data_IF_876876821161
#
_entry.id   IF_876876821161
#
_cell.length_a   1.000
_cell.length_b   1.000
_cell.length_c   1.000
_cell.angle_alpha   90.00
_cell.angle_beta   90.00
_cell.angle_gamma   90.00
#
_symmetry.space_group_name_H-M   'P 1'
#
loop_
_entity.id
_entity.type
_entity.pdbx_description
1 polymer ?
#
# COMPACT_ATOMS: atom_id res chain seq x y z
N UNK A 1 -13.30 20.85 10.23
CA UNK A 1 -12.86 21.23 11.31
C UNK A 1 -13.01 20.66 12.66
N UNK A 2 -12.41 19.89 13.46
CA UNK A 2 -12.69 19.42 14.76
C UNK A 2 -11.20 20.54 15.39
N UNK A 3 -11.40 21.03 16.01
CA UNK A 3 -10.15 22.19 16.96
C UNK A 3 -9.73 20.94 17.93
N UNK A 4 -8.58 20.45 17.24
CA UNK A 4 -7.36 19.95 18.01
C UNK A 4 -6.92 20.88 19.25
N UNK A 5 -7.42 20.65 20.70
CA UNK A 5 -7.06 21.52 21.58
C UNK A 5 -5.51 20.57 22.48
N UNK A 6 -4.48 20.75 21.77
CA UNK A 6 -3.21 20.19 22.42
C UNK A 6 -3.03 21.36 24.23
N UNK A 7 -2.91 20.92 25.04
CA UNK A 7 -2.31 21.55 26.45
C UNK A 7 -0.57 21.10 26.41
N UNK A 8 -0.05 21.50 26.07
CA UNK A 8 1.63 21.10 26.87
C UNK A 8 1.69 21.25 28.09
N UNK A 9 2.58 20.21 29.31
CA UNK A 9 3.38 20.55 30.63
C UNK A 9 5.09 19.89 30.50
N UNK A 10 5.08 20.91 31.13
CA UNK A 10 7.20 20.10 31.72
C UNK A 10 6.63 20.33 33.52
N UNK A 11 7.86 19.89 33.65
CA UNK A 11 8.29 19.96 35.33
C UNK A 11 9.75 19.58 35.49
N UNK A 12 10.11 20.16 36.31
CA UNK A 12 11.14 19.79 37.21
C UNK A 12 11.89 20.50 38.48
N UNK A 13 11.71 19.92 39.79
CA UNK A 13 12.39 20.64 40.97
C UNK A 13 13.60 20.86 41.23
N UNK A 14 14.10 21.84 41.78
CA UNK A 14 14.48 22.00 43.07
C UNK A 14 16.49 22.79 42.80
N UNK A 15 16.89 23.29 43.64
CA UNK A 15 17.77 24.79 44.02
C UNK A 15 19.03 24.45 44.08
N UNK A 16 19.66 24.57 43.24
CA UNK A 16 21.44 25.72 43.86
C UNK A 16 22.01 26.02 42.36
N UNK A 17 21.92 27.15 42.31
CA UNK A 17 22.79 27.87 40.55
C UNK A 17 22.19 27.16 39.72
N UNK A 18 21.09 26.98 39.38
CA UNK A 18 20.63 26.38 38.20
C UNK A 18 20.61 27.81 37.05
N UNK A 19 20.97 26.97 36.03
CA UNK A 19 21.06 27.38 34.14
C UNK A 19 19.16 28.00 34.68
N UNK A 20 18.81 28.51 33.92
CA UNK A 20 17.29 29.19 33.83
C UNK A 20 16.79 28.43 33.30
N UNK A 21 15.26 27.92 33.18
CA UNK A 21 14.83 26.74 32.77
C UNK A 21 15.20 27.09 31.50
N UNK A 22 14.68 26.29 30.00
CA UNK A 22 14.56 26.67 28.88
C UNK A 22 13.13 26.67 28.85
N UNK A 23 12.26 27.93 28.49
CA UNK A 23 11.21 27.86 28.28
C UNK A 23 10.38 28.47 26.36
N UNK A 24 9.56 27.27 26.67
CA UNK A 24 8.92 27.13 25.16
C UNK A 24 7.60 27.66 25.41
N UNK A 25 7.12 28.41 24.31
CA UNK A 25 5.86 29.55 24.21
C UNK A 25 5.75 29.56 22.56
N UNK A 26 4.68 30.00 22.39
CA UNK A 26 4.25 31.06 21.30
C UNK A 26 4.20 29.47 20.46
N UNK A 27 3.31 28.27 20.89
CA UNK A 27 3.77 27.15 19.83
C UNK A 27 2.00 27.24 19.10
N UNK A 28 2.33 27.06 17.85
CA UNK A 28 1.09 27.74 16.86
C UNK A 28 1.63 26.01 15.95
N UNK A 29 0.28 25.13 15.39
CA UNK A 29 0.27 24.31 14.48
C UNK A 29 -0.42 24.51 13.77
N UNK A 30 -0.09 24.75 11.88
CA UNK A 30 -0.41 25.11 10.87
C UNK A 30 -0.45 23.53 9.55
N UNK A 31 -1.34 23.38 9.29
CA UNK A 31 -1.44 22.19 8.37
C UNK A 31 -1.31 23.11 6.91
N UNK A 32 -0.13 22.72 6.08
CA UNK A 32 -0.19 23.12 4.49
C UNK A 32 -1.42 23.46 4.12
N UNK A 33 -1.57 24.16 3.18
CA UNK A 33 -3.11 23.66 2.16
C UNK A 33 -2.51 23.97 0.87
N UNK A 34 -1.48 23.31 0.01
CA UNK A 34 -0.43 23.69 -1.24
C UNK A 34 -0.72 22.08 -1.54
N UNK A 35 -1.19 20.84 -0.87
CA UNK A 35 -1.03 19.68 -0.67
C UNK A 35 0.32 18.48 -0.85
N UNK A 36 1.11 19.29 -0.06
CA UNK A 36 2.29 18.52 0.48
C UNK A 36 1.90 18.09 1.78
N UNK A 37 0.88 17.98 2.52
CA UNK A 37 0.76 17.54 3.81
C UNK A 37 1.47 17.53 5.17
N UNK A 38 2.42 18.51 4.96
CA UNK A 38 3.46 19.37 5.52
C UNK A 38 2.33 19.70 7.08
N UNK A 39 3.27 19.59 8.23
CA UNK A 39 2.52 20.08 9.13
C UNK A 39 3.41 20.93 9.83
N UNK A 40 3.41 21.96 9.75
CA UNK A 40 4.21 23.11 10.15
C UNK A 40 3.74 23.23 11.83
N UNK A 41 4.76 23.12 12.90
CA UNK A 41 4.86 23.53 14.21
C UNK A 41 5.77 24.48 14.44
N UNK A 42 5.07 25.79 14.69
CA UNK A 42 6.15 26.67 15.00
C UNK A 42 6.31 27.16 16.74
N UNK A 43 7.13 27.22 17.11
CA UNK A 43 7.29 27.92 18.26
C UNK A 43 8.94 28.90 18.66
N UNK A 44 8.30 29.76 20.26
CA UNK A 44 9.95 30.49 20.24
C UNK A 44 10.45 29.20 21.35
N UNK A 45 10.96 29.05 21.81
CA UNK A 45 12.38 28.96 22.92
C UNK A 45 13.63 29.87 23.46
N UNK A 46 12.89 30.02 24.81
CA UNK A 46 14.23 31.28 25.83
C UNK A 46 14.97 30.31 26.59
N UNK A 47 15.92 30.56 26.78
CA UNK A 47 16.85 30.30 27.23
C UNK A 47 17.89 31.19 28.68
N UNK A 48 17.93 31.59 29.26
CA UNK A 48 18.67 32.61 30.06
C UNK A 48 19.80 32.70 29.63
N UNK A 49 20.62 31.75 29.98
CA UNK A 49 21.93 31.20 30.01
C UNK A 49 22.50 30.86 28.52
N UNK A 50 21.37 31.33 27.51
CA UNK A 50 22.40 31.13 26.16
C UNK A 50 22.67 29.46 25.46
N UNK A 51 22.43 28.35 26.00
CA UNK A 51 22.28 27.18 26.12
C UNK A 51 21.74 26.71 24.89
N UNK A 52 22.80 25.67 24.10
CA UNK A 52 21.94 24.90 22.87
C UNK A 52 20.58 24.11 23.69
N UNK A 53 19.51 23.61 23.17
CA UNK A 53 18.55 23.02 23.80
C UNK A 53 18.54 21.69 23.02
N UNK A 54 17.56 20.44 23.63
CA UNK A 54 17.67 19.74 23.48
C UNK A 54 15.68 19.74 23.41
N UNK A 55 15.46 20.02 22.27
CA UNK A 55 13.51 19.85 21.74
C UNK A 55 13.52 18.67 21.81
N UNK A 56 11.94 18.10 22.21
CA UNK A 56 11.24 16.52 21.78
C UNK A 56 10.00 17.06 21.69
N UNK A 57 9.06 17.00 20.57
CA UNK A 57 7.85 16.74 20.49
C UNK A 57 7.03 15.67 20.99
N UNK A 58 5.48 16.09 21.39
CA UNK A 58 5.04 14.85 21.97
C UNK A 58 3.81 15.75 21.00
N UNK A 59 2.41 14.45 20.41
CA UNK A 59 1.55 14.53 19.95
C UNK A 59 0.09 14.02 20.71
N UNK A 60 -1.22 14.50 20.95
CA UNK A 60 -1.89 13.89 21.41
C UNK A 60 -3.19 13.85 20.01
N UNK A 61 -3.80 12.06 20.20
CA UNK A 61 -5.21 12.43 19.91
C UNK A 61 -6.40 12.60 20.31
N UNK A 62 -5.49 12.80 21.85
CA UNK A 62 -7.65 12.90 22.32
C UNK A 62 -7.24 14.05 23.46
N UNK A 63 -7.65 15.01 22.65
CA UNK A 63 -7.36 16.46 23.37
C UNK A 63 -6.70 16.70 24.48
N UNK A 64 -5.28 16.24 24.63
CA UNK A 64 -4.64 16.43 25.44
C UNK A 64 -4.68 15.01 26.70
N UNK A 65 -5.31 14.15 26.67
CA UNK A 65 -5.82 13.16 27.91
C UNK A 65 -4.59 12.35 27.96
N UNK A 66 -4.25 12.10 26.59
CA UNK A 66 -2.39 11.10 26.49
C UNK A 66 -1.76 12.02 25.41
N UNK A 67 -0.67 11.22 25.67
CA UNK A 67 0.53 11.73 24.91
C UNK A 67 1.46 11.47 24.69
N UNK A 68 0.70 9.98 23.55
CA UNK A 68 1.18 8.54 23.32
C UNK A 68 1.03 8.59 21.87
N UNK A 69 0.60 9.58 21.24
CA UNK A 69 0.78 9.84 19.58
C UNK A 69 2.13 10.46 19.23
N UNK A 70 3.14 9.36 18.74
CA UNK A 70 4.57 9.38 18.26
C UNK A 70 4.51 10.45 17.20
N UNK A 71 4.84 11.58 17.56
CA UNK A 71 5.35 12.67 16.55
C UNK A 71 6.36 11.88 15.23
N UNK A 72 5.67 11.30 14.21
CA UNK A 72 6.23 10.51 13.09
C UNK A 72 6.89 11.82 12.38
N UNK A 73 7.93 11.33 12.25
CA UNK A 73 8.38 12.38 11.01
C UNK A 73 8.93 13.69 11.35
N UNK A 74 9.44 13.95 12.39
CA UNK A 74 9.78 15.53 12.81
C UNK A 74 10.95 15.96 12.29
N UNK A 75 11.08 17.02 11.65
CA UNK A 75 12.13 17.92 11.34
C UNK A 75 11.99 19.19 11.53
N UNK A 76 13.30 19.43 11.06
CA UNK A 76 14.04 21.22 11.62
C UNK A 76 14.31 21.58 13.03
N UNK A 77 13.83 22.32 13.66
CA UNK A 77 14.49 23.03 14.89
C UNK A 77 13.38 21.60 15.93
N UNK A 78 14.23 20.74 15.88
CA UNK A 78 13.80 19.35 16.81
C UNK A 78 15.38 19.08 17.19
N UNK A 79 14.91 17.96 18.27
CA UNK A 79 16.40 17.00 18.66
C UNK A 79 17.19 18.40 19.65
N UNK A 80 18.66 17.47 19.94
CA UNK A 80 19.63 18.49 20.04
C UNK A 80 20.53 19.75 19.32
N UNK A 81 20.74 20.47 20.32
CA UNK A 81 21.50 21.45 18.83
C UNK A 81 20.70 22.45 18.91
N UNK A 82 19.69 23.29 19.42
CA UNK A 82 18.50 23.91 18.79
C UNK A 82 18.91 25.34 19.30
N UNK A 83 19.20 26.13 18.99
CA UNK A 83 19.28 27.53 19.67
C UNK A 83 18.10 28.33 19.98
N UNK A 84 18.56 29.05 21.62
CA UNK A 84 16.93 30.14 21.88
C UNK A 84 17.15 31.04 20.72
N UNK A 85 15.54 31.15 20.58
CA UNK A 85 15.20 32.35 19.17
C UNK A 85 13.83 32.21 19.11
N UNK A 86 12.90 33.12 18.72
CA UNK A 86 11.56 33.28 18.06
C UNK A 86 11.53 32.50 16.74
N UNK A 87 10.04 32.30 16.50
CA UNK A 87 10.03 31.59 15.04
C UNK A 87 10.59 30.18 14.39
N UNK A 88 11.42 29.16 15.52
CA UNK A 88 11.48 27.91 15.69
C UNK A 88 10.13 27.39 14.83
N UNK A 89 11.02 26.42 14.07
CA UNK A 89 10.00 25.59 13.34
C UNK A 89 10.46 24.18 13.17
N UNK A 90 9.22 22.85 13.75
CA UNK A 90 9.01 21.73 13.12
C UNK A 90 8.03 21.42 12.01
N UNK A 91 8.73 20.53 11.21
CA UNK A 91 7.86 19.98 9.88
C UNK A 91 7.84 18.11 10.26
N UNK A 92 5.94 17.85 10.07
CA UNK A 92 5.91 16.99 10.28
C UNK A 92 5.21 16.36 9.05
N UNK A 93 5.97 15.17 8.33
CA UNK A 93 5.51 14.99 6.68
C UNK A 93 5.70 13.14 7.06
N UNK A 94 4.63 12.88 6.18
CA UNK A 94 4.06 11.59 6.13
C UNK A 94 4.67 10.66 4.87
N UNK A 95 5.17 9.31 4.88
CA UNK A 95 6.02 8.56 3.84
C UNK A 95 4.36 8.48 2.96
N UNK A 96 5.05 7.94 1.52
CA UNK A 96 3.87 7.46 0.53
C UNK A 96 3.76 6.00 1.04
N UNK A 97 2.66 5.91 1.73
CA UNK A 97 1.82 4.83 2.81
C UNK A 97 0.66 4.05 1.79
N UNK A 98 0.35 2.58 1.20
CA UNK A 98 -0.89 2.09 0.60
C UNK A 98 -1.20 1.16 2.08
N UNK A 99 -2.22 1.15 2.14
CA UNK A 99 -3.35 0.23 3.07
C UNK A 99 -3.83 -0.68 2.26
N UNK A 100 -4.37 -1.77 2.37
CA UNK A 100 -5.14 -3.00 1.82
C UNK A 100 -5.55 -3.55 2.78
N UNK A 101 -7.14 -2.94 3.31
CA UNK A 101 -7.88 -2.94 4.30
C UNK A 101 -9.10 -4.28 3.58
N UNK A 102 -8.74 -5.46 2.93
CA UNK A 102 -9.69 -6.52 2.47
C UNK A 102 -10.37 -7.34 3.45
N UNK A 103 -10.28 -6.79 4.48
CA UNK A 103 -11.53 -7.39 5.73
C UNK A 103 -12.14 -6.09 6.12
N UNK A 104 -13.48 -7.17 6.29
CA UNK A 104 -14.33 -6.02 7.03
C UNK A 104 -14.07 -5.16 8.18
N UNK A 105 -14.52 -3.99 8.45
CA UNK A 105 -13.61 -2.78 9.22
C UNK A 105 -15.07 -2.35 9.76
N UNK A 106 -14.71 -1.96 10.71
CA UNK A 106 -15.80 -0.48 11.55
C UNK A 106 -15.64 0.57 11.09
N UNK A 107 -16.04 1.36 10.02
CA UNK A 107 -15.88 2.32 9.66
C UNK A 107 -16.57 3.80 10.28
N UNK A 108 -17.49 3.52 11.35
CA UNK A 108 -17.46 4.25 11.91
C UNK A 108 -16.89 4.57 13.03
N UNK A 109 -15.76 4.18 13.36
CA UNK A 109 -14.97 4.02 14.58
C UNK A 109 -14.19 5.35 14.65
N UNK A 110 -14.20 6.86 14.94
CA UNK A 110 -13.02 7.83 14.38
C UNK A 110 -11.81 7.14 14.76
N UNK A 111 -11.32 6.39 15.24
CA UNK A 111 -9.85 6.00 15.29
C UNK A 111 -9.57 5.49 14.22
N UNK A 112 -10.13 4.58 13.61
CA UNK A 112 -10.03 3.99 13.01
C UNK A 112 -10.08 4.83 11.41
N UNK A 113 -10.93 5.67 11.29
CA UNK A 113 -11.32 6.67 10.04
C UNK A 113 -9.69 7.27 10.25
N UNK A 114 -9.16 7.80 11.66
CA UNK A 114 -8.27 9.07 11.75
C UNK A 114 -6.98 7.93 11.31
N UNK A 115 -6.90 6.92 11.87
CA UNK A 115 -5.72 5.50 11.37
C UNK A 115 -5.52 5.46 9.74
N UNK A 116 -6.60 5.30 9.25
CA UNK A 116 -6.41 4.71 7.71
C UNK A 116 -6.59 5.91 6.69
N UNK A 117 -6.82 7.13 7.22
CA UNK A 117 -6.84 8.42 6.31
C UNK A 117 -5.31 9.06 6.59
N UNK A 118 -4.01 8.45 6.85
CA UNK A 118 -3.12 8.91 6.76
C UNK A 118 -2.41 8.62 5.75
N UNK A 119 -3.09 7.45 5.30
CA UNK A 119 -2.51 6.61 3.77
C UNK A 119 -2.92 7.40 2.43
N UNK A 120 -2.12 7.52 1.68
CA UNK A 120 -2.10 7.64 0.37
C UNK A 120 -3.33 6.93 -0.93
N UNK A 121 -3.01 6.10 -0.43
CA UNK A 121 -3.47 4.92 -1.26
C UNK A 121 -4.81 4.05 -0.15
N UNK A 122 -5.99 3.90 -0.33
CA UNK A 122 -6.83 2.72 0.62
C UNK A 122 -6.87 2.29 -0.34
N UNK A 123 -6.76 0.20 -0.42
CA UNK A 123 -7.40 -0.56 -0.80
C UNK A 123 -8.63 -1.59 -0.03
N UNK A 124 -9.78 -0.63 -0.29
CA UNK A 124 -10.96 -1.86 0.65
C UNK A 124 -11.58 -2.61 -0.54
N UNK A 125 -12.22 -3.84 0.35
CA UNK A 125 -13.32 -5.02 -0.62
C UNK A 125 -14.56 -3.77 -1.09
N UNK A 126 -14.54 -3.81 -2.46
CA UNK A 126 -15.41 -2.87 -3.02
C UNK A 126 -16.93 -2.85 -2.35
N UNK A 127 -17.50 -4.14 -2.04
CA UNK A 127 -18.80 -4.54 -1.21
C UNK A 127 -18.52 -3.90 0.02
N UNK A 128 -18.00 -4.04 0.54
CA UNK A 128 -18.26 -3.06 1.80
C UNK A 128 -18.71 -1.64 1.83
N UNK A 129 -18.17 -0.88 0.85
CA UNK A 129 -18.69 0.35 0.74
C UNK A 129 -19.49 0.68 -0.17
N UNK A 130 -19.88 -0.34 -1.15
CA UNK A 130 -21.15 -0.14 -2.37
C UNK A 130 -22.28 -0.31 -1.71
N UNK A 131 -23.60 -0.20 -2.06
CA UNK A 131 -25.02 -0.81 -2.26
C UNK A 131 -24.99 -2.23 -1.73
N UNK A 132 -26.24 -2.07 -0.30
CA UNK A 132 -26.08 -3.60 -0.05
C UNK A 132 -25.49 -4.01 1.20
N UNK A 133 -24.34 -3.37 1.61
CA UNK A 133 -23.10 -3.74 2.60
C UNK A 133 -24.29 -2.89 3.71
N UNK A 134 -23.86 -3.56 4.98
CA UNK A 134 -24.48 -2.24 6.46
C UNK A 134 -23.96 -0.52 6.08
N UNK A 135 -23.21 -0.25 5.63
CA UNK A 135 -22.44 0.45 5.29
C UNK A 135 -23.08 1.98 3.80
N UNK A 136 -24.26 1.20 3.27
CA UNK A 136 -24.30 1.92 1.85
C UNK A 136 -25.11 3.23 2.28
N UNK A 137 -25.86 3.84 3.62
CA UNK A 137 -26.00 4.69 4.23
C UNK A 137 -24.64 5.68 4.48
N UNK A 138 -23.98 4.82 4.88
CA UNK A 138 -22.25 5.99 6.00
C UNK A 138 -21.72 6.29 5.09
N UNK A 139 -21.50 7.83 4.84
CA UNK A 139 -20.91 8.15 4.32
C UNK A 139 -19.09 8.09 4.25
N UNK A 140 -18.89 7.36 4.24
CA UNK A 140 -17.04 6.52 5.09
C UNK A 140 -16.40 7.21 3.93
N UNK A 141 -16.28 7.36 2.45
CA UNK A 141 -15.43 7.81 1.99
C UNK A 141 -15.26 9.30 2.42
N UNK A 142 -17.19 9.99 2.51
CA UNK A 142 -16.81 11.69 2.61
C UNK A 142 -15.64 11.78 4.15
N UNK A 143 -16.24 11.42 4.93
CA UNK A 143 -15.21 10.97 6.12
C UNK A 143 -13.95 11.09 6.46
N UNK A 144 -13.90 10.30 5.21
CA UNK A 144 -11.76 10.02 5.15
C UNK A 144 -11.29 10.96 4.47
N UNK A 145 -11.92 11.98 3.53
CA UNK A 145 -11.76 12.58 2.66
C UNK A 145 -11.80 14.64 3.38
N UNK A 146 -12.78 14.30 4.60
CA UNK A 146 -12.68 15.50 5.56
C UNK A 146 -10.84 15.39 6.50
N UNK A 147 -10.88 14.27 6.66
CA UNK A 147 -9.38 14.07 7.22
C UNK A 147 -8.09 14.21 6.32
N UNK A 148 -8.50 13.64 5.09
CA UNK A 148 -7.47 13.70 4.17
C UNK A 148 -8.14 13.79 3.14
N UNK A 149 -8.49 14.98 2.23
CA UNK A 149 -9.00 15.21 0.59
C UNK A 149 -8.08 14.58 -0.52
N UNK A 150 -6.42 14.23 -0.28
CA UNK A 150 -5.74 13.48 -1.24
C UNK A 150 -6.40 12.29 -1.14
N UNK A 151 -6.34 11.52 0.08
CA UNK A 151 -6.68 10.00 -0.01
C UNK A 151 -7.32 9.61 -1.10
N UNK A 152 -6.71 8.50 -1.85
CA UNK A 152 -7.73 8.02 -2.77
C UNK A 152 -8.02 6.37 -2.04
N UNK A 153 -9.38 6.05 -2.69
CA UNK A 153 -9.93 4.78 -2.29
C UNK A 153 -10.31 4.39 -2.98
N UNK A 154 -10.15 2.96 -3.64
CA UNK A 154 -9.85 2.10 -4.62
C UNK A 154 -10.50 0.68 -4.11
N UNK A 155 -11.41 0.42 -5.11
CA UNK A 155 -12.29 -1.27 -4.45
C UNK A 155 -11.58 -2.52 -5.28
N UNK A 156 -10.85 -3.44 -4.45
CA UNK A 156 -10.86 -4.60 -5.10
C UNK A 156 -12.37 -5.25 -5.42
N UNK A 157 -11.97 -5.90 -7.03
CA UNK A 157 -12.45 -6.43 -7.53
C UNK A 157 -12.19 -7.45 -8.56
N UNK A 158 -12.22 -8.78 -8.14
CA UNK A 158 -11.48 -9.63 -9.12
C UNK A 158 -11.81 -9.70 -10.80
N UNK A 159 -10.89 -9.77 -11.47
CA UNK A 159 -10.63 -9.62 -13.04
C UNK A 159 -11.42 -11.20 -13.68
N UNK A 160 -11.67 -11.95 -12.96
CA UNK A 160 -12.23 -13.22 -13.89
C UNK A 160 -12.92 -14.11 -12.82
N UNK A 161 -13.13 -14.11 -11.55
CA UNK A 161 -13.70 -14.81 -10.95
C UNK A 161 -15.21 -14.29 -9.98
N UNK A 162 -15.92 -15.21 -10.40
CA UNK A 162 -17.64 -15.33 -9.19
C UNK A 162 -17.40 -15.93 -8.08
N UNK A 163 -17.79 -15.33 -7.14
CA UNK A 163 -17.64 -15.98 -5.80
C UNK A 163 -19.04 -16.95 -5.51
N UNK A 164 -18.96 -18.10 -5.29
CA UNK A 164 -19.92 -19.26 -4.70
C UNK A 164 -21.08 -18.38 -3.37
N UNK A 165 -20.02 -17.88 -2.54
CA UNK A 165 -20.74 -16.93 -1.17
C UNK A 165 -21.76 -15.99 -1.91
N UNK A 166 -21.44 -15.24 -3.34
CA UNK A 166 -22.52 -14.45 -3.80
C UNK A 166 -23.82 -15.00 -3.65
N UNK A 167 -24.01 -16.29 -3.48
CA UNK A 167 -25.75 -16.92 -4.27
C UNK A 167 -26.14 -16.10 -2.54
N UNK A 168 -25.54 -16.28 -1.26
CA UNK A 168 -26.29 -16.23 -0.44
C UNK A 168 -26.01 -14.78 0.41
N UNK A 169 -25.36 -13.85 -0.20
CA UNK A 169 -25.50 -12.10 -0.01
C UNK A 169 -26.19 -11.79 -0.05
N UNK A 170 -26.80 -10.54 0.66
CA UNK A 170 -27.75 -9.63 0.78
C UNK A 170 -28.28 -9.64 -0.70
N UNK A 171 -29.62 -9.53 -0.60
CA UNK A 171 -30.64 -9.09 -1.88
C UNK A 171 -29.97 -7.89 -2.58
N UNK A 172 -29.40 -7.65 -3.67
CA UNK A 172 -29.33 -5.77 -4.47
C UNK A 172 -27.59 -5.93 -4.21
N UNK A 173 -27.13 -6.26 -3.28
CA UNK A 173 -25.29 -6.46 -2.86
C UNK A 173 -24.68 -6.92 -3.89
N UNK A 174 -23.87 -6.24 -4.15
CA UNK A 174 -22.71 -6.01 -4.91
C UNK A 174 -22.38 -7.47 -5.84
N UNK A 175 -22.12 -8.64 -4.56
CA UNK A 175 -21.41 -9.51 -4.53
C UNK A 175 -22.83 -10.70 -5.31
N UNK A 176 -24.25 -10.13 -4.91
CA UNK A 176 -25.14 -11.18 -5.24
C UNK A 176 -25.49 -10.66 -6.75
N UNK A 177 -25.91 -9.70 -7.03
CA UNK A 177 -25.57 -9.14 -8.29
C UNK A 177 -24.44 -9.79 -9.43
N UNK A 178 -23.09 -9.71 -9.03
CA UNK A 178 -21.91 -9.92 -9.55
C UNK A 178 -22.04 -11.60 -9.75
N UNK A 179 -22.57 -12.44 -8.40
CA UNK A 179 -22.65 -13.93 -8.80
C UNK A 179 -24.18 -14.24 -10.10
N UNK A 180 -24.72 -13.03 -9.86
CA UNK A 180 -26.65 -13.47 -10.17
C UNK A 180 -26.15 -13.33 -11.82
N UNK A 181 -25.45 -12.25 -12.25
CA UNK A 181 -25.24 -11.99 -13.41
C UNK A 181 -24.31 -12.49 -14.70
N UNK A 182 -22.63 -12.94 -13.76
CA UNK A 182 -22.07 -13.58 -14.11
C UNK A 182 -21.95 -15.26 -13.98
N UNK A 183 -22.96 -15.54 -13.36
CA UNK A 183 -23.46 -16.86 -13.72
C UNK A 183 -23.92 -17.94 -14.80
N UNK A 184 -24.42 -17.25 -15.91
CA UNK A 184 -24.46 -17.95 -17.24
C UNK A 184 -22.97 -17.92 -18.28
N UNK A 185 -21.74 -17.14 -17.00
CA UNK A 185 -20.65 -17.09 -18.09
C UNK A 185 -19.57 -17.74 -17.57
N UNK A 186 -19.89 -18.92 -16.56
CA UNK A 186 -19.20 -20.09 -15.84
C UNK A 186 -18.43 -20.53 -17.33
N UNK A 187 -17.16 -21.10 -16.53
CA UNK A 187 -16.06 -21.81 -17.27
C UNK A 187 -16.48 -23.12 -16.58
N UNK A 188 -16.15 -24.39 -17.62
CA UNK A 188 -16.40 -25.69 -17.06
C UNK A 188 -14.99 -25.97 -17.12
N UNK A 189 -14.62 -26.97 -16.71
CA UNK A 189 -13.58 -28.12 -16.65
C UNK A 189 -13.38 -28.90 -18.20
N UNK A 190 -12.51 -29.84 -18.67
CA UNK A 190 -12.31 -30.39 -19.66
C UNK A 190 -13.30 -32.08 -19.25
N UNK A 191 -13.50 -32.02 -18.11
CA UNK A 191 -14.15 -32.94 -17.88
C UNK A 191 -15.79 -32.97 -17.49
N UNK A 192 -16.22 -31.17 -17.69
CA UNK A 192 -17.12 -30.64 -17.44
C UNK A 192 -17.70 -30.36 -16.14
N UNK A 193 -16.59 -30.09 -15.36
CA UNK A 193 -16.99 -29.74 -13.76
C UNK A 193 -16.52 -28.50 -13.72
N UNK A 194 -17.35 -27.64 -13.02
CA UNK A 194 -17.05 -26.00 -12.92
C UNK A 194 -15.78 -25.55 -12.26
N UNK A 195 -15.12 -25.07 -13.62
CA UNK A 195 -13.78 -24.49 -13.00
C UNK A 195 -13.60 -23.48 -11.76
N UNK A 196 -12.47 -23.76 -11.23
CA UNK A 196 -12.43 -22.83 -9.70
C UNK A 196 -10.87 -22.47 -9.75
N UNK A 197 -10.50 -20.81 -9.58
CA UNK A 197 -9.06 -21.12 -9.14
C UNK A 197 -8.71 -20.61 -8.01
N UNK A 198 -9.76 -20.35 -6.70
CA UNK A 198 -10.01 -21.05 -5.40
C UNK A 198 -11.06 -21.27 -5.20
N UNK A 199 -10.82 -22.29 -3.91
CA UNK A 199 -12.42 -22.60 -3.52
C UNK A 199 -13.40 -21.73 -2.99
N UNK A 200 -14.60 -22.02 -4.39
CA UNK A 200 -15.37 -21.23 -3.95
C UNK A 200 -15.48 -20.01 -5.01
N UNK A 201 -14.27 -19.80 -5.72
CA UNK A 201 -14.19 -18.58 -6.97
C UNK A 201 -14.24 -19.54 -8.20
N UNK A 202 -15.16 -19.47 -8.66
CA UNK A 202 -15.41 -20.42 -9.99
C UNK A 202 -15.24 -18.73 -10.95
N UNK A 203 -14.35 -19.40 -11.68
CA UNK A 203 -13.83 -19.14 -13.25
C UNK A 203 -15.05 -18.27 -14.02
N UNK A 204 -14.91 -17.25 -14.87
CA UNK A 204 -15.61 -16.32 -15.73
C UNK A 204 -15.25 -16.88 -16.93
N UNK A 205 -15.94 -16.45 -17.95
CA UNK A 205 -15.43 -16.73 -19.10
C UNK A 205 -15.39 -15.12 -19.67
N UNK A 206 -14.11 -14.60 -19.15
CA UNK A 206 -13.37 -13.29 -19.34
C UNK A 206 -12.76 -12.91 -21.47
N UNK A 207 -12.96 -14.42 -21.87
CA UNK A 207 -13.48 -14.40 -23.08
C UNK A 207 -14.43 -13.87 -24.23
N UNK A 208 -15.74 -14.08 -23.95
CA UNK A 208 -16.81 -13.22 -23.99
C UNK A 208 -16.98 -12.12 -23.93
N UNK A 209 -16.96 -10.79 -24.80
CA UNK A 209 -17.35 -10.20 -24.77
C UNK A 209 -18.52 -8.99 -23.98
N UNK A 210 -19.69 -10.36 -24.06
CA UNK A 210 -20.83 -9.97 -23.30
C UNK A 210 -20.70 -10.43 -21.70
N UNK A 211 -19.48 -10.79 -21.61
CA UNK A 211 -19.14 -11.46 -19.97
C UNK A 211 -18.77 -9.98 -19.63
N UNK A 212 -17.83 -9.62 -20.07
CA UNK A 212 -16.73 -8.70 -19.53
C UNK A 212 -17.54 -7.52 -19.70
N UNK A 213 -18.68 -6.64 -20.76
CA UNK A 213 -19.35 -5.91 -20.58
C UNK A 213 -20.18 -5.99 -19.70
N UNK A 214 -20.68 -7.11 -19.21
CA UNK A 214 -21.51 -7.52 -17.74
C UNK A 214 -20.82 -6.99 -16.32
N UNK A 215 -19.34 -7.50 -16.83
CA UNK A 215 -19.08 -7.13 -15.48
C UNK A 215 -18.35 -5.60 -15.33
N UNK A 216 -18.17 -4.34 -16.34
CA UNK A 216 -17.99 -3.23 -16.40
C UNK A 216 -19.64 -2.70 -16.25
N UNK A 217 -20.62 -3.05 -16.52
CA UNK A 217 -21.72 -2.46 -16.70
C UNK A 217 -22.03 -2.81 -14.71
N UNK A 218 -21.95 -3.72 -14.45
CA UNK A 218 -21.93 -4.16 -13.08
C UNK A 218 -21.22 -3.11 -11.89
N UNK A 219 -19.93 -3.21 -12.53
CA UNK A 219 -19.33 -2.04 -11.50
C UNK A 219 -19.88 -0.57 -11.96
N UNK A 220 -19.74 -0.16 -13.28
CA UNK A 220 -20.55 1.34 -13.35
C UNK A 220 -22.09 1.37 -12.87
N UNK A 221 -22.61 0.37 -12.76
CA UNK A 221 -23.82 0.75 -11.93
C UNK A 221 -23.39 0.97 -10.41
N UNK A 222 -22.85 0.51 -9.84
CA UNK A 222 -22.56 0.06 -8.04
C UNK A 222 -21.78 1.86 -7.89
N UNK A 223 -21.06 2.25 -8.74
CA UNK A 223 -20.13 3.35 -8.53
C UNK A 223 -21.03 4.42 -8.80
N UNK A 224 -21.76 4.23 -9.43
CA UNK A 224 -22.82 5.80 -9.75
C UNK A 224 -23.52 5.46 -8.88
N UNK A 225 -24.28 4.62 -8.82
CA UNK A 225 -25.08 4.89 -7.40
C UNK A 225 -24.55 4.50 -5.98
N UNK A 226 -24.01 4.03 -5.51
CA UNK A 226 -23.59 4.33 -4.47
C UNK A 226 -23.01 5.56 -3.71
N UNK A 227 -23.41 6.06 -2.46
CA UNK A 227 -22.92 7.08 -1.33
C UNK A 227 -21.66 7.23 -1.39
N UNK A 228 -20.35 6.04 -1.68
CA UNK A 228 -19.06 5.60 -1.54
C UNK A 228 -18.76 5.55 -2.83
N UNK A 229 -18.69 6.87 -3.38
CA UNK A 229 -17.99 6.71 -4.98
C UNK A 229 -16.30 6.88 -4.83
N UNK A 230 -15.74 5.50 -4.65
CA UNK A 230 -14.46 4.80 -4.56
C UNK A 230 -13.88 5.77 -6.46
N UNK A 231 -12.34 6.05 -5.89
CA UNK A 231 -11.57 6.68 -7.11
C UNK A 231 -11.48 5.77 -8.09
N UNK A 232 -11.12 4.24 -7.70
CA UNK A 232 -11.24 3.32 -8.64
C UNK A 232 -11.41 2.00 -8.56
N UNK A 233 -10.80 0.83 -9.09
CA UNK A 233 -10.54 -0.44 -8.95
C UNK A 233 -9.31 -1.16 -8.60
N UNK A 234 -9.07 -2.01 -7.78
CA UNK A 234 -7.96 -2.68 -7.65
C UNK A 234 -8.42 -4.22 -8.61
N UNK A 235 -7.89 -4.45 -9.51
CA UNK A 235 -8.05 -5.45 -9.94
C UNK A 235 -7.08 -6.78 -9.54
N UNK A 236 -7.83 -7.61 -9.16
CA UNK A 236 -7.09 -8.93 -8.89
C UNK A 236 -6.71 -10.04 -10.13
N UNK A 237 -5.62 -10.48 -9.98
CA UNK A 237 -5.52 -11.67 -10.74
C UNK A 237 -5.74 -11.32 -12.40
N UNK A 238 -4.86 -10.20 -12.85
CA UNK A 238 -3.88 -10.24 -14.08
C UNK A 238 -2.56 -11.22 -14.46
N UNK A 239 -2.84 -12.16 -14.81
CA UNK A 239 -1.35 -13.32 -15.12
C UNK A 239 -1.79 -13.43 -16.25
N UNK A 240 -0.50 -14.16 -17.03
CA UNK A 240 -0.34 -14.07 -18.66
C UNK A 240 -1.56 -15.86 -18.66
N UNK A 241 -1.67 -16.23 -17.73
CA UNK A 241 -2.44 -17.09 -18.00
C UNK A 241 -3.38 -17.48 -16.90
N UNK A 242 -4.55 -18.34 -16.67
CA UNK A 242 -5.32 -18.45 -15.37
C UNK A 242 -4.40 -19.51 -14.68
N UNK A 243 -4.18 -18.82 -13.38
CA UNK A 243 -3.67 -19.03 -11.73
C UNK A 243 -4.82 -19.75 -11.07
N UNK A 244 -3.91 -21.42 -10.75
CA UNK A 244 -4.87 -22.32 -10.26
C UNK A 244 -4.71 -22.60 -8.74
N UNK A 245 -5.20 -22.34 -7.70
CA UNK A 245 -4.73 -22.92 -6.51
C UNK A 245 -4.48 -24.16 -6.21
N UNK A 246 -3.02 -24.64 -6.18
CA UNK A 246 -2.31 -25.83 -5.78
C UNK A 246 -3.05 -27.10 -5.29
N UNK A 247 -3.64 -26.80 -4.32
CA UNK A 247 -4.53 -27.70 -3.40
C UNK A 247 -5.97 -27.73 -3.73
N UNK A 248 -6.24 -26.70 -4.73
CA UNK A 248 -7.93 -27.09 -5.06
C UNK A 248 -7.59 -28.35 -5.94
N UNK A 249 -8.80 -29.21 -5.58
CA UNK A 249 -9.34 -30.55 -6.48
C UNK A 249 -10.51 -30.71 -6.87
N UNK A 250 -10.20 -30.35 -8.33
CA UNK A 250 -11.43 -30.66 -9.33
C UNK A 250 -11.10 -31.39 -10.76
N UNK A 251 -12.19 -32.43 -10.93
CA UNK A 251 -11.49 -33.20 -11.75
C UNK A 251 -11.61 -31.97 -13.38
N UNK A 252 -10.79 -32.75 -13.69
CA UNK A 252 -9.73 -31.66 -15.54
C UNK A 252 -9.42 -30.82 -15.54
N UNK A 253 -9.01 -30.02 -16.69
CA UNK A 253 -8.21 -28.33 -16.55
C UNK A 253 -9.09 -27.58 -16.55
N UNK A 254 -9.25 -26.23 -16.37
CA UNK A 254 -10.11 -24.96 -16.89
C UNK A 254 -10.05 -25.31 -18.63
N UNK A 255 -11.23 -24.94 -18.94
CA UNK A 255 -10.92 -24.75 -20.64
C UNK A 255 -12.44 -23.58 -20.84
N UNK A 256 -11.43 -22.61 -20.94
CA UNK A 256 -12.73 -21.10 -20.83
C UNK A 256 -13.24 -21.21 -22.10
N UNK A 257 -13.24 -21.70 -23.37
CA UNK A 257 -14.03 -21.47 -24.78
C UNK A 257 -14.87 -23.02 -24.93
N UNK A 258 -14.33 -23.75 -24.21
CA UNK A 258 -15.36 -25.15 -24.24
C UNK A 258 -14.94 -26.01 -25.50
N UNK A 259 -13.84 -25.73 -26.05
CA UNK A 259 -13.61 -26.97 -26.78
C UNK A 259 -12.75 -28.06 -26.64
N UNK A 260 -12.55 -28.40 -25.52
CA UNK A 260 -11.95 -29.30 -24.66
C UNK A 260 -10.67 -29.79 -24.37
N UNK A 261 -9.70 -28.45 -24.88
CA UNK A 261 -8.42 -28.40 -25.20
C UNK A 261 -8.29 -27.61 -23.50
N UNK A 262 -7.20 -27.75 -22.58
CA UNK A 262 -7.31 -27.11 -21.24
C UNK A 262 -6.75 -25.81 -21.84
N UNK A 263 -6.87 -24.76 -20.89
CA UNK A 263 -6.43 -23.18 -21.06
C UNK A 263 -4.99 -23.62 -21.07
N UNK A 264 -4.11 -23.83 -20.53
CA UNK A 264 -2.63 -24.15 -20.25
C UNK A 264 -1.96 -24.70 -21.74
N UNK A 265 -2.62 -24.99 -22.25
CA UNK A 265 -2.18 -26.44 -23.22
C UNK A 265 -3.18 -25.77 -24.91
N UNK A 266 -3.66 -24.44 -24.55
CA UNK A 266 -4.75 -23.90 -25.89
C UNK A 266 -3.72 -22.32 -25.83
N UNK A 267 -3.03 -22.21 -27.29
CA UNK A 267 -1.98 -20.92 -27.46
C UNK A 267 -3.54 -20.02 -27.97
N UNK A 268 -4.35 -20.33 -28.52
CA UNK A 268 -5.87 -19.54 -29.33
C UNK A 268 -6.48 -19.01 -27.46
N UNK A 269 -6.69 -19.77 -26.88
CA UNK A 269 -6.98 -19.28 -25.63
C UNK A 269 -6.74 -18.26 -24.87
N UNK A 270 -4.94 -18.70 -24.83
CA UNK A 270 -4.25 -17.84 -24.28
C UNK A 270 -3.91 -16.19 -24.55
N UNK A 271 -4.10 -16.58 -26.20
CA UNK A 271 -4.16 -15.33 -26.63
C UNK A 271 -5.56 -14.28 -26.50
N UNK A 272 -6.75 -14.55 -26.22
CA UNK A 272 -7.55 -14.55 -25.98
C UNK A 272 -7.69 -13.86 -24.83
N UNK A 273 -7.32 -14.51 -24.04
CA UNK A 273 -7.60 -14.25 -22.59
C UNK A 273 -6.74 -12.90 -21.97
N UNK A 274 -5.44 -12.97 -23.19
CA UNK A 274 -4.87 -11.56 -22.84
C UNK A 274 -5.43 -10.57 -23.48
N UNK A 275 -6.20 -10.47 -24.38
CA UNK A 275 -6.73 -9.53 -25.23
C UNK A 275 -8.36 -9.44 -24.44
N UNK A 276 -8.54 -10.24 -23.92
CA UNK A 276 -10.10 -9.94 -22.81
C UNK A 276 -9.52 -8.94 -22.04
N UNK A 277 -8.54 -9.55 -21.16
CA UNK A 277 -7.59 -8.42 -20.20
C UNK A 277 -7.64 -6.87 -20.60
N UNK A 278 -6.81 -6.39 -21.72
CA UNK A 278 -7.06 -5.47 -22.39
C UNK A 278 -8.34 -4.72 -22.43
N UNK A 279 -9.37 -5.56 -23.18
CA UNK A 279 -10.88 -5.20 -23.49
C UNK A 279 -11.15 -4.59 -22.25
N UNK A 280 -11.32 -5.65 -20.99
CA UNK A 280 -11.47 -5.44 -19.74
C UNK A 280 -11.55 -3.81 -19.20
N UNK A 281 -9.98 -3.69 -19.10
CA UNK A 281 -10.13 -2.54 -18.54
C UNK A 281 -10.11 -1.35 -19.58
N UNK A 282 -9.61 -1.71 -20.65
CA UNK A 282 -10.14 -0.26 -21.72
C UNK A 282 -11.46 -0.14 -22.00
N UNK A 283 -12.59 -1.06 -21.49
CA UNK A 283 -14.21 -0.73 -21.40
C UNK A 283 -14.69 0.20 -20.14
N UNK A 284 -13.97 -0.46 -18.50
CA UNK A 284 -14.29 0.13 -17.69
C UNK A 284 -13.75 1.83 -17.75
N UNK A 285 -12.34 2.09 -18.14
CA UNK A 285 -11.52 3.84 -18.49
C UNK A 285 -12.74 4.05 -19.13
N UNK A 286 -13.20 3.70 -20.34
CA UNK A 286 -14.37 4.10 -21.23
C UNK A 286 -15.58 4.99 -20.78
N UNK A 287 -15.84 3.96 -19.82
CA UNK A 287 -17.45 3.86 -18.90
C UNK A 287 -17.28 4.99 -17.51
N UNK A 288 -15.94 5.38 -16.96
CA UNK A 288 -16.14 5.86 -15.72
C UNK A 288 -15.10 6.80 -16.13
N UNK A 289 -14.21 7.42 -16.91
CA UNK A 289 -13.59 7.66 -17.11
C UNK A 289 -11.98 7.76 -17.33
N UNK A 290 -11.13 8.52 -18.07
CA UNK A 290 -9.13 8.46 -17.61
C UNK A 290 -8.99 8.61 -16.43
N UNK A 291 -9.63 9.37 -15.67
CA UNK A 291 -9.17 9.90 -14.32
C UNK A 291 -9.89 8.40 -13.34
N UNK A 292 -10.61 7.63 -13.67
CA UNK A 292 -11.11 6.32 -12.60
C UNK A 292 -9.36 5.39 -12.32
N UNK A 293 -9.26 5.64 -11.35
CA UNK A 293 -7.81 5.20 -11.38
C UNK A 293 -7.87 2.59 -11.64
N UNK A 294 -7.11 2.37 -12.30
CA UNK A 294 -6.94 0.85 -12.40
C UNK A 294 -6.10 0.55 -11.98
N UNK A 295 -5.66 -0.39 -10.61
CA UNK A 295 -4.25 -0.65 -10.03
C UNK A 295 -4.59 -2.71 -10.39
N UNK A 296 -3.36 -3.14 -11.12
CA UNK A 296 -3.49 -4.25 -11.44
C UNK A 296 -2.70 -5.27 -10.62
N UNK A 297 -3.15 -6.55 -9.73
CA UNK A 297 -2.74 -7.70 -9.09
C UNK A 297 -2.45 -8.44 -10.23
N UNK A 298 -1.04 -9.51 -10.51
CA UNK A 298 -1.15 -10.46 -11.04
C UNK A 298 0.32 -9.95 -11.93
N UNK A 299 0.81 -11.80 -12.35
CA UNK A 299 2.23 -11.70 -12.87
C UNK A 299 2.34 -10.88 -14.53
N UNK A 300 1.20 -10.26 -15.60
CA UNK A 300 0.92 -9.76 -16.69
C UNK A 300 1.65 -8.50 -16.14
N UNK A 301 1.22 -7.53 -15.52
CA UNK A 301 1.67 -6.13 -15.16
C UNK A 301 2.73 -6.08 -15.02
N UNK A 302 3.56 -6.83 -14.75
CA UNK A 302 4.88 -7.33 -14.64
C UNK A 302 5.59 -7.32 -16.00
N UNK A 303 5.18 -8.09 -16.64
CA UNK A 303 5.67 -9.27 -17.51
C UNK A 303 5.50 -8.24 -19.14
N UNK A 304 4.34 -7.69 -18.93
CA UNK A 304 3.96 -6.79 -20.81
C UNK A 304 4.12 -5.80 -20.13
N UNK A 305 5.31 -4.95 -20.81
CA UNK A 305 4.87 -3.50 -20.62
C UNK A 305 3.94 -2.52 -21.35
N UNK A 306 3.18 -3.23 -22.30
CA UNK A 306 2.03 -2.43 -23.39
C UNK A 306 1.29 -3.00 -22.33
N UNK A 307 0.40 -4.34 -21.47
CA UNK A 307 -0.08 -4.06 -20.42
C UNK A 307 -0.16 -2.98 -19.67
N UNK A 308 0.87 -3.39 -19.14
CA UNK A 308 1.25 -2.24 -17.66
C UNK A 308 1.33 -0.83 -18.32
N UNK A 309 1.45 -0.74 -19.04
CA UNK A 309 1.04 0.77 -19.41
C UNK A 309 -0.65 1.32 -19.41
N UNK A 310 -1.26 0.44 -18.94
CA UNK A 310 -2.60 0.62 -19.34
C UNK A 310 -3.48 0.61 -17.53
N UNK A 311 -2.65 0.75 -17.11
CA UNK A 311 -2.68 0.08 -15.38
C UNK A 311 -2.09 2.13 -14.73
N UNK A 312 -2.69 2.72 -13.97
CA UNK A 312 -2.51 3.70 -12.97
C UNK A 312 -1.47 3.25 -11.65
N UNK A 313 -1.24 1.91 -11.63
CA UNK A 313 -0.68 1.29 -10.76
C UNK A 313 -0.46 -0.29 -10.60
N UNK A 314 0.57 -0.71 -10.37
CA UNK A 314 0.56 -2.23 -9.64
C UNK A 314 0.93 -2.77 -8.58
N UNK A 315 0.34 -3.85 -8.27
CA UNK A 315 0.62 -4.53 -6.96
C UNK A 315 1.61 -5.84 -7.07
N UNK A 316 2.49 -6.04 -6.48
CA UNK A 316 3.28 -6.98 -6.19
C UNK A 316 3.20 -7.51 -4.85
N UNK A 317 2.36 -8.38 -5.16
CA UNK A 317 1.91 -9.77 -3.53
C UNK A 317 3.15 -10.72 -3.56
N UNK A 318 3.17 -10.74 -2.54
CA UNK A 318 4.28 -11.38 -2.01
C UNK A 318 5.97 -11.11 -2.61
N UNK A 319 5.98 -9.68 -2.93
CA UNK A 319 7.71 -8.95 -3.17
C UNK A 319 8.60 -9.60 -2.60
N UNK A 320 9.99 -9.90 -2.95
CA UNK A 320 9.59 -10.05 -4.12
C UNK A 320 9.84 -11.35 -4.93
N UNK A 321 8.89 -12.59 -3.92
CA UNK A 321 8.95 -14.30 -4.30
C UNK A 321 8.28 -14.48 -5.63
N UNK A 322 7.12 -13.49 -5.66
CA UNK A 322 6.00 -13.68 -6.75
C UNK A 322 6.61 -13.74 -8.20
N UNK A 323 7.32 -12.64 -8.18
CA UNK A 323 7.63 -11.61 -9.26
C UNK A 323 8.95 -11.84 -10.20
N UNK A 324 9.87 -11.57 -9.25
CA UNK A 324 11.28 -12.04 -8.75
C UNK A 324 11.84 -12.94 -8.02
N UNK A 325 11.70 -14.43 -8.62
CA UNK A 325 11.79 -15.98 -7.27
C UNK A 325 13.37 -15.57 -7.75
N UNK A 326 13.63 -16.50 -6.33
CA UNK A 326 15.03 -16.69 -6.02
C UNK A 326 16.09 -17.60 -7.32
N UNK A 327 16.93 -16.74 -7.83
CA UNK A 327 17.80 -16.01 -7.01
C UNK A 327 17.79 -14.33 -7.66
N UNK A 328 16.98 -14.32 -8.24
CA UNK A 328 16.63 -13.22 -9.06
C UNK A 328 15.77 -11.78 -8.56
N UNK A 329 15.73 -11.80 -7.41
CA UNK A 329 15.08 -11.17 -6.13
C UNK A 329 15.73 -9.46 -6.49
N UNK A 330 17.30 -9.50 -7.34
CA UNK A 330 18.06 -8.15 -7.65
C UNK A 330 17.49 -7.73 -8.75
N UNK A 331 16.77 -8.58 -9.56
CA UNK A 331 16.56 -7.97 -10.97
C UNK A 331 15.58 -7.06 -10.51
N UNK A 332 14.99 -6.79 -9.93
CA UNK A 332 13.38 -5.80 -9.19
C UNK A 332 13.81 -4.47 -9.76
N UNK A 333 15.28 -4.09 -9.07
CA UNK A 333 15.85 -2.72 -8.69
C UNK A 333 16.91 -2.84 -9.88
N UNK A 334 17.24 -3.77 -10.71
CA UNK A 334 18.54 -4.02 -11.64
C UNK A 334 18.16 -3.26 -12.62
N UNK A 335 18.75 -2.14 -12.87
CA UNK A 335 18.31 -0.74 -14.07
C UNK A 335 18.84 -1.67 -15.83
N UNK A 336 19.56 -2.59 -15.90
CA UNK A 336 19.63 -3.29 -17.09
C UNK A 336 18.65 -4.89 -17.17
N UNK A 337 17.85 -4.54 -16.21
CA UNK A 337 16.82 -5.92 -16.15
C UNK A 337 15.82 -5.18 -16.93
N UNK A 338 14.82 -5.61 -17.73
CA UNK A 338 13.92 -4.69 -18.96
C UNK A 338 12.74 -4.32 -17.86
N UNK A 339 12.50 -5.36 -17.33
CA UNK A 339 11.25 -5.50 -16.61
C UNK A 339 11.46 -5.10 -14.74
N UNK A 340 12.48 -3.98 -14.68
CA UNK A 340 12.72 -4.20 -13.16
C UNK A 340 11.51 -2.59 -12.77
N UNK A 341 11.48 -3.02 -11.63
CA UNK A 341 10.95 -2.22 -11.11
C UNK A 341 10.24 -0.36 -11.05
N UNK A 342 11.80 0.09 -11.60
CA UNK A 342 11.78 1.31 -12.55
C UNK A 342 11.27 1.72 -13.60
N UNK A 343 11.42 0.69 -14.26
CA UNK A 343 11.22 0.62 -16.18
C UNK A 343 9.64 0.51 -16.00
N UNK A 344 9.08 -0.07 -15.23
CA UNK A 344 7.27 -0.65 -14.87
C UNK A 344 7.28 0.29 -14.92
N UNK A 345 7.58 1.23 -13.69
CA UNK A 345 6.64 2.38 -13.34
C UNK A 345 6.76 3.51 -14.32
N UNK A 346 8.04 3.54 -15.23
CA UNK A 346 8.01 4.60 -16.14
C UNK A 346 7.22 4.18 -16.91
N UNK A 347 6.42 3.08 -17.52
CA UNK A 347 5.30 3.07 -18.42
C UNK A 347 3.71 2.92 -17.80
N UNK A 348 3.93 2.95 -16.67
CA UNK A 348 2.57 3.12 -15.58
C UNK A 348 1.60 4.68 -15.92
N UNK A 349 0.46 4.95 -16.09
CA UNK A 349 -0.32 5.84 -16.25
C UNK A 349 -0.19 7.14 -14.74
N UNK A 350 0.52 8.21 -15.36
CA UNK A 350 0.59 8.92 -14.33
C UNK A 350 -0.37 9.91 -13.62
N UNK A 351 -1.72 9.29 -13.92
CA UNK A 351 -3.30 10.23 -13.58
C UNK A 351 -3.37 9.68 -12.20
N UNK A 352 -4.19 10.94 -11.42
CA UNK A 352 -4.56 10.62 -10.61
C UNK A 352 -3.72 10.10 -9.42
N UNK A 353 -2.34 10.96 -9.61
CA UNK A 353 -1.58 10.65 -8.08
C UNK A 353 -0.64 9.46 -8.27
N UNK A 354 -1.29 8.61 -9.63
CA UNK A 354 -0.10 7.91 -9.79
C UNK A 354 1.50 8.44 -10.83
N UNK A 355 2.46 7.06 -10.32
CA UNK A 355 2.07 6.05 -10.61
C UNK A 355 2.36 5.32 -9.04
N UNK A 356 0.86 4.34 -8.64
CA UNK A 356 0.96 3.60 -7.32
C UNK A 356 1.74 2.32 -7.63
N UNK A 357 3.46 2.10 -7.10
CA UNK A 357 3.81 0.80 -7.24
C UNK A 357 3.75 0.44 -5.84
N UNK A 358 2.94 -0.65 -5.55
CA UNK A 358 2.46 -1.12 -4.40
C UNK A 358 3.49 -2.55 -3.92
N UNK A 359 4.36 -2.44 -3.05
CA UNK A 359 4.61 -3.52 -2.75
C UNK A 359 4.39 -4.29 -1.54
N UNK A 360 4.06 -5.22 -1.54
CA UNK A 360 3.78 -6.41 0.06
C UNK A 360 4.37 -7.65 -0.28
N UNK A 361 4.59 -7.75 1.22
CA UNK A 361 5.04 -8.88 1.54
C UNK A 361 4.34 -9.31 3.01
N UNK A 362 3.61 -10.60 3.14
CA UNK A 362 3.34 -10.96 4.38
C UNK A 362 4.21 -11.68 5.63
N UNK A 363 5.49 -12.16 4.74
CA UNK A 363 6.04 -13.02 5.76
C UNK A 363 6.47 -12.65 6.70
N UNK A 364 6.90 -12.89 7.78
CA UNK A 364 8.01 -13.04 8.51
C UNK A 364 9.02 -14.05 8.66
N UNK A 365 9.97 -13.40 9.19
CA UNK A 365 11.48 -14.31 9.23
C UNK A 365 11.91 -13.65 10.73
N UNK A 366 12.90 -14.89 10.70
CA UNK A 366 13.65 -15.20 12.59
C UNK A 366 14.61 -14.86 12.14
N UNK A 367 15.76 -14.11 13.06
CA UNK A 367 17.00 -14.45 13.03
C UNK A 367 18.11 -14.35 14.21
N UNK A 368 18.83 -14.92 14.20
CA UNK A 368 19.55 -14.57 15.65
C UNK A 368 20.62 -13.07 15.47
N UNK A 369 20.27 -12.23 16.74
CA UNK A 369 20.86 -11.13 16.16
C UNK A 369 21.89 -10.80 16.82
N UNK A 370 22.87 -9.83 17.06
CA UNK A 370 24.77 -9.45 17.58
C UNK A 370 24.54 -9.70 18.80
N UNK A 371 23.60 -9.98 19.78
CA UNK A 371 23.04 -10.25 21.36
C UNK A 371 22.68 -11.37 21.43
N UNK A 372 22.61 -12.46 20.31
CA UNK A 372 22.38 -13.60 20.40
C UNK A 372 20.59 -14.46 20.34
N UNK A 373 20.03 -13.11 20.50
CA UNK A 373 18.86 -12.78 20.73
C UNK A 373 17.74 -13.26 19.03
N UNK A 374 16.85 -14.24 19.77
CA UNK A 374 15.79 -14.48 18.39
C UNK A 374 14.91 -13.10 18.03
N UNK A 375 15.08 -12.65 17.05
CA UNK A 375 14.67 -11.16 16.42
C UNK A 375 13.74 -11.50 15.33
N UNK A 376 12.30 -10.73 15.25
CA UNK A 376 11.57 -11.00 14.32
C UNK A 376 11.83 -9.56 13.28
N UNK A 377 11.63 -10.11 11.88
CA UNK A 377 11.97 -9.20 10.74
C UNK A 377 10.44 -9.58 10.21
N UNK A 378 9.88 -8.62 10.23
CA UNK A 378 8.96 -8.60 9.15
C UNK A 378 9.47 -8.12 8.01
N UNK A 379 8.75 -8.66 6.77
CA UNK A 379 9.80 -8.57 5.55
C UNK A 379 9.43 -7.42 5.16
N UNK A 380 7.93 -6.81 5.47
CA UNK A 380 7.81 -5.43 4.94
C UNK A 380 8.52 -4.32 5.16
N UNK A 381 8.87 -4.54 6.45
CA UNK A 381 9.80 -3.28 7.01
C UNK A 381 11.30 -2.93 5.95
N UNK A 382 11.55 -4.43 5.93
CA UNK A 382 12.68 -4.75 5.11
C UNK A 382 12.72 -4.49 3.80
N UNK A 383 11.76 -4.28 3.00
CA UNK A 383 10.91 -3.83 1.56
C UNK A 383 10.84 -2.80 1.10
N UNK A 384 9.97 -1.93 2.22
CA UNK A 384 9.69 -0.68 2.65
C UNK A 384 10.87 -0.12 1.86
N UNK A 385 12.06 0.06 1.96
CA UNK A 385 13.64 0.44 1.98
C UNK A 385 13.60 0.48 0.25
N UNK A 386 13.08 -0.55 -0.52
CA UNK A 386 12.97 -0.54 -1.88
C UNK A 386 11.76 0.47 -2.48
N UNK A 387 11.00 0.33 -1.58
CA UNK A 387 9.86 1.40 -2.06
C UNK A 387 9.96 2.96 -2.57
N UNK A 388 10.99 3.27 -0.83
CA UNK A 388 11.11 4.44 -0.71
C UNK A 388 12.99 4.81 -1.72
N UNK A 389 13.44 4.35 -2.09
CA UNK A 389 14.72 4.37 -3.24
C UNK A 389 14.14 3.84 -4.52
N UNK A 390 12.63 3.74 -4.72
CA UNK A 390 11.68 3.37 -6.11
C UNK A 390 10.80 4.63 -5.87
N UNK A 391 10.32 5.38 -5.25
CA UNK A 391 9.34 6.24 -5.54
C UNK A 391 7.72 5.45 -5.78
N UNK A 392 8.08 4.52 -4.39
CA UNK A 392 6.67 3.52 -4.78
C UNK A 392 5.68 3.49 -3.23
N UNK A 393 5.19 2.51 -2.80
CA UNK A 393 4.79 1.74 -1.50
C UNK A 393 4.56 0.94 -1.54
N UNK A 394 4.61 1.00 0.07
CA UNK A 394 4.69 -0.32 0.79
C UNK A 394 3.61 -0.58 1.33
N UNK A 395 2.97 -2.09 1.18
CA UNK A 395 2.05 -1.99 1.34
C UNK A 395 2.59 -3.63 2.85
N UNK A 396 2.15 -2.96 4.40
CA UNK A 396 2.46 -4.45 5.39
C UNK A 396 1.26 -5.32 5.37
N UNK A 397 1.95 -6.37 6.15
CA UNK A 397 0.61 -7.31 6.51
C UNK A 397 1.25 -7.72 8.16
N UNK A 398 0.47 -7.23 8.92
CA UNK A 398 0.47 -8.01 10.18
C UNK A 398 -0.31 -8.88 10.35
N UNK A 399 0.70 -10.62 9.70
CA UNK A 399 -0.17 -11.58 9.94
C UNK A 399 -0.14 -11.66 11.49
N UNK A 400 -1.56 -12.16 12.32
CA UNK A 400 -1.75 -12.27 13.29
C UNK A 400 -1.60 -14.01 13.48
N UNK A 401 -0.78 -15.09 12.96
CA UNK A 401 -0.85 -15.99 12.90
C UNK A 401 -2.20 -16.83 12.34
N UNK A 402 -2.75 -16.27 11.47
CA UNK A 402 -4.50 -16.71 11.58
C UNK A 402 -4.38 -17.42 9.76
N UNK A 403 -4.52 -18.13 9.13
CA UNK A 403 -3.86 -18.58 7.90
C UNK A 403 -4.43 -17.70 6.75
N UNK A 404 -5.43 -16.59 6.93
CA UNK A 404 -6.61 -15.59 6.07
C UNK A 404 -6.64 -14.32 6.56
N UNK A 405 -5.99 -14.07 7.79
CA UNK A 405 -6.25 -11.95 8.38
C UNK A 405 -5.26 -11.64 7.43
N UNK A 406 -5.45 -11.14 6.17
CA UNK A 406 -5.05 -10.03 5.33
C UNK A 406 -5.28 -8.50 5.48
N UNK A 407 -4.62 -8.21 6.93
CA UNK A 407 -5.09 -7.30 7.44
C UNK A 407 -3.90 -6.20 6.63
N UNK A 408 -3.59 -5.83 5.83
CA UNK A 408 -2.40 -5.49 4.77
C UNK A 408 -2.81 -3.81 5.71
N UNK A 409 -1.32 -3.23 6.34
CA UNK A 409 -1.52 -2.19 7.04
C UNK A 409 -0.26 -1.50 6.93
N UNK A 410 -0.24 -0.54 8.29
CA UNK A 410 0.71 0.36 8.41
C UNK A 410 2.53 -0.18 8.82
N UNK A 411 3.53 0.42 8.54
CA UNK A 411 5.03 -0.33 9.11
C UNK A 411 4.77 0.32 10.57
N UNK A 412 4.81 -0.79 11.19
CA UNK A 412 5.63 -0.25 12.48
C UNK A 412 6.39 1.11 13.19
N UNK A 413 6.83 1.31 12.09
CA UNK A 413 8.42 2.43 12.16
C UNK A 413 8.41 3.28 10.74
N UNK A 414 7.15 4.48 10.89
CA UNK A 414 7.83 5.20 9.48
C UNK A 414 8.76 5.77 10.22
N UNK A 415 9.52 6.26 8.93
CA UNK A 415 10.22 7.02 8.78
C UNK A 415 10.60 7.66 7.31
N UNK A 416 9.94 9.51 7.60
CA UNK A 416 10.10 10.58 6.85
C UNK A 416 11.83 10.75 6.49
N UNK A 417 12.40 10.58 5.26
CA UNK A 417 13.54 11.42 4.95
C UNK A 417 13.20 12.47 3.85
N UNK A 418 11.94 12.82 3.51
CA UNK A 418 11.55 14.19 2.72
C UNK A 418 11.31 13.27 1.39
N UNK A 419 11.10 14.51 0.72
CA UNK A 419 10.72 14.18 -0.68
C UNK A 419 12.12 14.13 -1.20
N UNK A 420 12.73 13.02 -2.90
CA UNK A 420 13.56 12.70 -2.76
C UNK A 420 14.25 14.08 -3.79
N UNK A 421 15.35 13.75 -3.60
CA UNK A 421 16.32 15.40 -4.40
C UNK A 421 17.20 14.95 -5.37
N UNK A 422 16.70 13.32 -5.59
CA UNK A 422 17.20 12.97 -7.16
C UNK A 422 16.73 11.67 -7.52
N UNK A 423 17.32 10.74 -8.69
CA UNK A 423 17.09 9.66 -8.70
C UNK A 423 18.39 9.01 -8.26
N UNK A 424 18.20 7.25 -7.83
CA UNK A 424 19.16 6.49 -7.09
C UNK A 424 20.55 6.27 -7.84
N UNK A 425 21.64 6.80 -7.23
CA UNK A 425 23.24 5.98 -7.47
C UNK A 425 22.74 4.85 -7.44
N UNK A 426 24.07 4.21 -8.23
CA UNK A 426 24.41 2.46 -8.41
C UNK A 426 25.63 2.72 -7.93
N UNK A 427 26.20 1.64 -7.58
CA UNK A 427 27.20 1.73 -7.43
C UNK A 427 28.04 -0.28 -6.93
N UNK A 428 27.73 -0.67 -7.88
CA UNK A 428 27.88 -1.99 -8.09
C UNK A 428 26.56 -2.74 -7.05
N UNK A 429 26.90 -3.10 -6.06
CA UNK A 429 25.85 -4.10 -5.69
C UNK A 429 25.14 -2.79 -4.47
N UNK A 430 25.51 -1.62 -5.00
CA UNK A 430 25.17 -0.31 -3.43
C UNK A 430 24.19 0.46 -4.29
N UNK A 431 23.11 0.55 -3.45
CA UNK A 431 22.38 1.78 -4.45
C UNK A 431 21.73 2.76 -3.23
N UNK A 432 22.26 3.98 -3.43
CA UNK A 432 22.07 4.88 -2.57
C UNK A 432 21.04 6.08 -3.44
N UNK A 433 19.73 6.58 -2.40
CA UNK A 433 18.76 7.45 -2.56
C UNK A 433 19.06 8.73 -1.52
N UNK A 434 19.39 9.52 -2.15
CA UNK A 434 19.30 10.89 -1.68
C UNK A 434 17.88 11.66 -1.22
N UNK A 435 17.53 12.12 0.22
CA UNK A 435 16.25 13.04 0.22
C UNK A 435 15.99 14.08 1.03
N UNK A 436 15.39 15.02 1.03
CA UNK A 436 15.30 16.30 1.54
C UNK A 436 16.25 16.27 2.90
N UNK A 437 15.82 15.40 4.12
CA UNK A 437 16.15 15.09 5.58
C UNK A 437 16.94 13.74 5.50
N UNK A 438 17.22 13.72 4.66
CA UNK A 438 18.05 11.70 4.87
C UNK A 438 18.39 11.15 3.49
N UNK A 439 18.74 9.56 3.62
CA UNK A 439 18.89 9.06 2.86
C UNK A 439 18.57 7.75 2.72
N UNK A 440 18.72 7.00 2.06
CA UNK A 440 18.47 5.49 2.38
C UNK A 440 19.61 5.14 1.38
N UNK A 441 20.49 4.00 1.63
CA UNK A 441 21.19 3.60 1.43
C UNK A 441 20.79 1.58 1.29
N UNK A 442 21.18 0.87 0.16
CA UNK A 442 20.82 -0.51 0.22
C UNK A 442 21.83 -1.18 -0.30
N UNK A 443 22.67 -2.40 -0.13
CA UNK A 443 23.46 -3.14 -0.74
C UNK A 443 23.27 -4.36 -0.66
N UNK A 444 22.82 -5.05 -2.03
CA UNK A 444 22.78 -6.28 -2.42
C UNK A 444 23.83 -7.56 -2.23
N UNK A 445 23.59 -8.32 -1.27
CA UNK A 445 24.10 -9.29 -1.10
C UNK A 445 24.01 -10.32 -2.09
N UNK A 446 23.73 -11.54 -1.79
CA UNK A 446 23.54 -12.67 -2.36
C UNK A 446 22.43 -12.62 -3.41
N UNK A 447 21.23 -11.92 -2.83
CA UNK A 447 19.96 -12.03 -3.14
C UNK A 447 18.78 -12.64 -2.49
N UNK A 448 19.52 -14.12 -1.80
CA UNK A 448 18.32 -14.98 -1.12
C UNK A 448 17.37 -14.31 -0.04
N UNK A 449 16.41 -15.23 -0.23
CA UNK A 449 15.40 -14.72 0.60
C UNK A 449 15.65 -15.78 2.18
N UNK A 450 15.64 -15.09 3.69
CA UNK A 450 14.94 -13.62 3.58
C UNK A 450 15.63 -12.73 3.67
N UNK A 451 16.80 -12.03 3.65
CA UNK A 451 17.93 -11.18 3.49
C UNK A 451 18.58 -11.10 2.83
N UNK A 452 17.54 -10.10 1.21
CA UNK A 452 18.50 -10.14 0.51
C UNK A 452 19.63 -9.16 0.03
N UNK A 453 19.47 -8.67 1.09
CA UNK A 453 20.40 -7.26 1.49
C UNK A 453 20.41 -6.66 2.23
N UNK A 454 21.64 -5.47 2.90
CA UNK A 454 21.42 -4.90 3.62
C UNK A 454 20.71 -3.47 3.64
N UNK A 455 20.57 -2.56 4.91
CA UNK A 455 20.03 -1.31 4.38
C UNK A 455 20.11 -0.57 5.68
N UNK A 456 20.37 0.99 5.73
CA UNK A 456 20.58 1.68 6.62
C UNK A 456 19.88 3.18 5.84
N UNK A 457 19.14 3.19 7.26
CA UNK A 457 18.11 5.09 6.53
C UNK A 457 18.73 5.72 7.87
N UNK A 458 19.07 7.25 6.92
CA UNK A 458 19.15 7.84 7.55
C UNK A 458 18.41 9.37 7.61
N UNK A 459 18.13 9.66 9.24
CA UNK A 459 17.21 10.86 8.74
C UNK A 459 17.91 11.89 9.72
N UNK A 460 18.24 13.24 8.99
CA UNK A 460 18.47 14.42 9.75
C UNK A 460 19.59 14.13 10.21
N UNK A 461 21.03 13.47 9.58
CA UNK A 461 22.13 12.80 9.64
C UNK A 461 22.25 11.86 10.45
N UNK A 462 21.50 11.04 11.25
CA UNK A 462 21.49 10.04 12.16
C UNK A 462 21.07 8.59 11.66
N UNK A 463 21.85 7.88 11.17
CA UNK A 463 20.98 6.33 11.09
C UNK A 463 19.93 5.94 12.40
N UNK A 464 18.69 5.90 11.58
CA UNK A 464 17.40 5.79 12.35
C UNK A 464 16.86 4.78 12.26
N UNK A 465 17.38 3.94 11.27
CA UNK A 465 17.38 2.28 10.75
C UNK A 465 18.40 1.68 10.55
N UNK A 466 18.95 0.63 10.92
CA UNK A 466 19.61 -0.32 10.16
C UNK A 466 19.48 -1.61 10.80
N UNK A 467 19.26 -2.38 9.22
CA UNK A 467 19.63 -3.82 8.61
C UNK A 467 20.96 -4.50 8.59
N UNK A 468 22.29 -4.76 9.63
CA UNK A 468 22.95 -5.44 9.57
C UNK A 468 22.79 -7.10 9.26
N UNK A 469 22.68 -7.66 8.31
CA UNK A 469 22.34 -8.69 8.04
C UNK A 469 22.92 -9.66 9.19
N UNK A 470 22.26 -10.27 9.84
CA UNK A 470 22.27 -11.23 10.86
C UNK A 470 23.06 -12.51 11.12
N UNK A 471 23.75 -13.43 12.09
CA UNK A 471 25.07 -14.54 11.23
C UNK A 471 23.30 -15.36 11.48
N UNK A 472 23.10 -15.71 9.92
CA UNK A 472 22.22 -17.09 10.37
C UNK A 472 23.28 -18.11 9.95
N UNK A 473 22.74 -18.93 11.16
CA UNK A 473 23.38 -20.22 11.06
C UNK A 473 22.33 -20.99 10.11
N UNK A 474 23.65 -21.51 8.79
CA UNK A 474 23.32 -22.18 7.90
C UNK A 474 22.05 -23.16 8.13
#
# INVERSE_FOLDING_TARGET
>A
MAALAGLLAFGVSAPDAHAAAPVVDNVMLAQRVDGSRILDVTYDVADADGDQLFISLQLSADGGATWGFPPLNASGHIGAGVAPGAGRAIQLDYDNIAVLQLNPSNWQDPAQLERVAQADLLVVTADELWTGSALANVPVIQNLKAINPDLKVVGYVSAFTSRLSGANSPPGSFWQQWYTRLRPYWVYTTAGDTSMTWPGAVVVNTLNPECRRIMVETIVEFQRNSLNQLDGVYWDYFNPSLWVYPELTIEGDPDMDGDGIAHLSDPDELAAYRAGEVALVTALRDSLGEDYIQIFNGQRGYGDLAFAALADGLMYELYPTLFFPQPNARNSINPAFANNLFNVRNVLRTQNGGPWMILSNTWRNQYVDQNSQTTLLETGNQFRVVAMIMDGFAAWNSHDGSTFSYTYGWTDNDICVGEPTGPPVYDGNFIRRDFQYGRVELEWKTGRYPDPFKYKIWSLGQIVEELRVPYHFP
#
